data_IF_717587062430
#
_entry.id   IF_717587062430
#
_cell.length_a   1.000
_cell.length_b   1.000
_cell.length_c   1.000
_cell.angle_alpha   90.00
_cell.angle_beta   90.00
_cell.angle_gamma   90.00
#
_symmetry.space_group_name_H-M   'P 1'
#
loop_
_entity.id
_entity.type
_entity.pdbx_description
1 polymer ?
#
# COMPACT_ATOMS: atom_id res chain seq x y z
N UNK A 1 -12.09 -10.05 -18.83
CA UNK A 1 -10.62 -10.65 -18.97
C UNK A 1 -11.40 -11.41 -21.01
N UNK A 2 -10.31 -11.64 -22.20
CA UNK A 2 -10.70 -12.21 -23.20
C UNK A 2 -10.48 -13.36 -22.85
N UNK A 3 -11.60 -14.08 -23.19
CA UNK A 3 -10.90 -15.58 -23.56
C UNK A 3 -10.83 -15.87 -24.71
N UNK A 4 -11.78 -17.21 -25.42
CA UNK A 4 -11.39 -17.24 -26.98
C UNK A 4 -12.18 -16.89 -27.39
N UNK A 5 -12.46 -15.60 -27.27
CA UNK A 5 -13.20 -14.17 -27.76
C UNK A 5 -12.58 -13.14 -27.56
N UNK A 6 -11.74 -12.56 -27.96
CA UNK A 6 -11.18 -11.12 -28.22
C UNK A 6 -12.05 -10.04 -27.52
N UNK A 7 -11.81 -9.53 -26.81
CA UNK A 7 -12.45 -8.10 -26.24
C UNK A 7 -11.94 -6.54 -26.37
N UNK A 8 -10.87 -6.97 -27.20
CA UNK A 8 -9.83 -5.67 -27.87
C UNK A 8 -9.87 -5.86 -29.19
N UNK A 9 -9.16 -4.37 -29.73
CA UNK A 9 -8.95 -4.09 -31.16
C UNK A 9 -7.60 -4.64 -30.84
N UNK A 10 -7.58 -6.16 -31.86
CA UNK A 10 -6.49 -6.76 -32.46
C UNK A 10 -5.53 -6.55 -33.28
N UNK A 11 -4.11 -6.76 -33.10
CA UNK A 11 -3.46 -5.97 -34.28
C UNK A 11 -3.67 -7.44 -35.25
N UNK A 12 -3.98 -6.92 -36.63
CA UNK A 12 -4.15 -7.88 -38.01
C UNK A 12 -2.28 -7.86 -38.49
N UNK A 13 -2.17 -9.39 -39.02
CA UNK A 13 -1.16 -9.41 -39.49
C UNK A 13 -0.72 -8.75 -40.71
N UNK A 14 -1.70 -8.44 -41.67
CA UNK A 14 -1.56 -7.73 -42.75
C UNK A 14 -2.01 -5.91 -42.67
N UNK A 15 -1.90 -5.68 -40.92
CA UNK A 15 -2.53 -4.49 -41.13
C UNK A 15 -1.76 -3.08 -41.29
N UNK A 16 -1.85 -2.16 -42.34
CA UNK A 16 -1.11 -1.02 -42.38
C UNK A 16 -1.09 -0.02 -40.67
N UNK A 17 -0.27 0.49 -40.28
CA UNK A 17 -0.11 1.28 -39.23
C UNK A 17 -0.57 0.66 -38.04
N UNK A 18 -0.05 -0.76 -37.92
CA UNK A 18 -0.13 -1.48 -36.66
C UNK A 18 0.10 -0.59 -34.96
N UNK A 19 1.30 0.49 -35.31
CA UNK A 19 1.21 1.15 -33.90
C UNK A 19 0.63 2.23 -33.69
N UNK A 20 -0.81 2.42 -34.43
CA UNK A 20 -1.66 3.50 -34.20
C UNK A 20 -2.85 2.48 -33.30
N UNK A 21 -3.23 0.99 -33.41
CA UNK A 21 -3.67 0.14 -32.92
C UNK A 21 -2.89 0.13 -31.87
N UNK A 22 -1.77 -0.61 -31.85
CA UNK A 22 -1.33 -0.55 -30.57
C UNK A 22 -1.27 0.85 -29.34
N UNK A 23 -0.87 1.90 -30.37
CA UNK A 23 -1.09 2.95 -29.21
C UNK A 23 -2.49 3.32 -28.69
N UNK A 24 -3.37 3.23 -29.27
CA UNK A 24 -5.26 3.10 -29.13
C UNK A 24 -5.21 1.97 -27.92
N UNK A 25 -4.61 1.17 -28.31
CA UNK A 25 -4.84 -0.15 -26.50
C UNK A 25 -4.27 0.13 -25.57
N UNK A 26 -2.99 1.05 -25.32
CA UNK A 26 -1.74 0.99 -24.50
C UNK A 26 -2.99 2.49 -24.38
N UNK A 27 -3.17 3.14 -24.68
CA UNK A 27 -3.63 4.60 -24.32
C UNK A 27 -5.21 3.73 -23.19
N UNK A 28 -5.95 3.41 -23.82
CA UNK A 28 -7.18 2.29 -22.91
C UNK A 28 -6.80 1.60 -21.92
N UNK A 29 -5.11 0.89 -21.86
CA UNK A 29 -4.89 0.25 -20.62
C UNK A 29 -3.91 1.50 -19.88
N UNK A 30 -3.52 2.43 -20.36
CA UNK A 30 -3.06 3.69 -19.50
C UNK A 30 -3.66 3.90 -17.78
N UNK A 31 -5.01 3.23 -17.23
CA UNK A 31 -5.05 3.39 -15.83
C UNK A 31 -3.94 2.08 -15.48
N UNK A 32 -3.85 1.15 -16.13
CA UNK A 32 -2.84 0.21 -15.29
C UNK A 32 -1.69 0.40 -15.39
N UNK A 33 -1.08 1.44 -16.40
CA UNK A 33 0.37 1.94 -16.42
C UNK A 33 1.05 2.75 -15.30
N UNK A 34 -0.44 3.29 -14.71
CA UNK A 34 -0.08 4.18 -13.14
C UNK A 34 0.82 3.87 -12.52
N UNK A 35 1.78 4.16 -11.96
CA UNK A 35 3.09 3.90 -11.38
C UNK A 35 4.08 3.24 -11.75
N UNK A 36 3.50 2.80 -13.14
CA UNK A 36 4.61 1.64 -13.51
C UNK A 36 5.65 2.45 -14.23
N UNK A 37 6.80 1.29 -14.18
CA UNK A 37 8.00 1.83 -14.91
C UNK A 37 8.38 2.55 -16.08
N UNK A 38 8.49 3.50 -16.30
CA UNK A 38 9.06 4.28 -17.89
C UNK A 38 10.45 4.06 -17.92
N UNK A 39 10.64 2.86 -18.31
CA UNK A 39 11.86 2.65 -19.34
C UNK A 39 12.55 3.42 -19.43
N UNK A 40 11.97 4.48 -20.42
CA UNK A 40 12.83 6.04 -21.35
C UNK A 40 13.59 6.77 -21.06
N UNK A 41 13.02 6.84 -18.94
CA UNK A 41 13.67 7.61 -18.56
C UNK A 41 14.41 6.97 -16.95
N UNK A 42 14.57 5.49 -17.27
CA UNK A 42 15.15 4.60 -15.99
C UNK A 42 16.15 4.53 -16.51
N UNK A 43 17.47 4.84 -15.96
CA UNK A 43 18.84 4.67 -16.58
C UNK A 43 20.08 5.06 -15.19
N UNK A 44 21.05 4.30 -15.25
CA UNK A 44 21.86 4.38 -13.90
C UNK A 44 21.01 3.84 -12.58
N UNK A 45 21.18 5.25 -11.53
CA UNK A 45 20.45 5.04 -10.62
C UNK A 45 18.88 6.58 -10.41
N UNK A 46 18.41 6.10 -11.19
CA UNK A 46 17.56 7.45 -12.00
C UNK A 46 16.49 6.13 -12.11
N UNK A 47 15.13 6.38 -11.47
CA UNK A 47 14.16 5.65 -11.56
C UNK A 47 12.60 5.83 -12.03
N UNK A 48 12.57 6.04 -13.89
CA UNK A 48 11.27 6.93 -14.12
C UNK A 48 9.99 5.93 -14.02
N UNK A 49 8.94 6.53 -13.18
CA UNK A 49 7.79 6.34 -13.20
C UNK A 49 6.94 7.02 -14.37
N UNK A 50 5.52 5.91 -15.27
CA UNK A 50 4.24 7.08 -15.21
C UNK A 50 3.25 7.56 -14.44
N UNK A 51 2.94 8.38 -14.90
CA UNK A 51 1.82 9.56 -14.23
C UNK A 51 0.45 8.73 -14.30
N UNK A 52 -0.48 9.20 -13.89
CA UNK A 52 -2.16 8.78 -14.05
C UNK A 52 -2.68 9.38 -13.11
N UNK A 53 -4.16 9.01 -13.04
CA UNK A 53 -5.17 9.29 -12.01
C UNK A 53 -5.11 8.94 -10.71
N UNK A 54 -5.03 9.48 -10.01
CA UNK A 54 -5.97 8.71 -8.53
C UNK A 54 -6.60 9.24 -7.84
N UNK A 55 -7.20 8.48 -6.53
CA UNK A 55 -8.43 9.03 -6.06
C UNK A 55 -7.26 9.38 -4.57
N UNK A 56 -7.72 10.74 -4.37
CA UNK A 56 -6.82 11.71 -2.99
C UNK A 56 -8.12 12.27 -2.36
N UNK A 57 -8.61 11.15 -1.20
CA UNK A 57 -9.27 12.02 -0.26
C UNK A 57 -10.26 12.27 -0.97
N UNK A 58 -11.38 11.04 -2.10
CA UNK A 58 -12.14 11.50 -2.85
C UNK A 58 -12.58 12.34 -4.37
N UNK A 59 -10.96 12.49 -4.38
CA UNK A 59 -10.24 14.08 -5.24
C UNK A 59 -9.97 13.13 -6.07
N UNK A 60 -10.04 13.06 -7.51
CA UNK A 60 -9.44 12.46 -9.16
C UNK A 60 -8.33 13.39 -8.76
N UNK A 61 -7.11 13.15 -8.35
CA UNK A 61 -5.77 14.12 -8.58
C UNK A 61 -4.92 13.26 -9.59
N UNK A 62 -4.14 14.37 -10.74
CA UNK A 62 -3.33 13.61 -11.76
C UNK A 62 -2.07 13.61 -10.92
N UNK A 63 -1.72 12.56 -11.35
CA UNK A 63 0.20 12.23 -10.97
C UNK A 63 0.58 12.52 -12.31
N UNK A 64 1.85 13.41 -12.66
CA UNK A 64 2.96 13.41 -13.95
C UNK A 64 3.64 12.33 -13.32
N UNK A 65 4.21 12.20 -15.19
CA UNK A 65 5.27 11.04 -15.44
C UNK A 65 6.90 11.96 -14.56
N UNK A 66 7.43 11.37 -13.73
CA UNK A 66 8.33 11.60 -12.91
C UNK A 66 9.66 11.07 -13.09
N UNK A 67 10.40 11.18 -12.42
CA UNK A 67 11.57 10.12 -11.70
C UNK A 67 11.94 10.08 -10.19
N UNK A 68 12.78 9.21 -9.76
CA UNK A 68 13.32 9.33 -8.40
C UNK A 68 14.68 8.89 -8.51
N UNK A 69 15.42 9.38 -7.33
CA UNK A 69 16.66 8.65 -7.75
C UNK A 69 17.09 7.80 -6.33
N UNK A 70 17.80 6.77 -6.99
CA UNK A 70 17.61 5.38 -6.14
C UNK A 70 19.37 5.96 -5.08
N UNK A 71 18.98 5.34 -4.05
CA UNK A 71 20.46 5.05 -3.23
C UNK A 71 21.42 3.67 -3.84
N UNK A 72 22.77 4.51 -4.08
CA UNK A 72 23.88 2.95 -4.69
C UNK A 72 24.05 2.01 -3.66
N UNK A 73 24.00 0.99 -3.80
CA UNK A 73 24.19 -0.25 -3.20
C UNK A 73 23.37 -0.66 -1.58
N UNK A 74 22.23 -0.46 -2.47
CA UNK A 74 21.01 -0.43 -1.60
C UNK A 74 19.73 -1.06 -2.25
N UNK A 75 18.85 -1.65 -1.10
CA UNK A 75 17.70 -2.11 -1.67
C UNK A 75 16.77 -0.74 -1.61
N UNK A 76 16.20 0.08 -2.64
CA UNK A 76 15.36 0.89 -2.74
C UNK A 76 13.53 0.42 -2.61
N UNK A 77 12.60 1.11 -1.36
CA UNK A 77 11.45 0.33 -1.41
C UNK A 77 10.82 1.91 -2.17
N UNK A 78 10.48 1.82 -3.11
CA UNK A 78 9.19 2.77 -3.77
C UNK A 78 8.00 2.67 -3.57
N UNK A 79 7.21 4.15 -3.17
CA UNK A 79 5.82 3.99 -2.37
C UNK A 79 5.19 5.49 -2.79
N UNK A 80 3.91 5.03 -2.86
CA UNK A 80 2.97 6.44 -2.92
C UNK A 80 2.25 6.93 -1.53
N UNK A 81 2.30 7.69 -1.74
CA UNK A 81 1.43 8.83 -0.12
C UNK A 81 -0.32 8.86 -0.71
N UNK A 82 -0.95 7.79 0.07
CA UNK A 82 -2.31 7.83 -0.44
C UNK A 82 -2.97 9.09 -0.18
N UNK A 83 -2.59 10.34 0.80
CA UNK A 83 -3.44 11.22 0.57
C UNK A 83 -2.48 12.10 -0.45
N UNK A 84 -1.51 11.94 -1.58
CA UNK A 84 -1.49 13.08 -2.20
C UNK A 84 -0.64 12.47 -3.64
N UNK A 85 -0.73 11.57 -3.60
CA UNK A 85 -0.12 10.21 -4.85
C UNK A 85 1.61 10.67 -5.04
N UNK A 86 1.74 11.05 -3.88
CA UNK A 86 3.59 11.27 -4.34
C UNK A 86 4.17 10.41 -4.14
N UNK A 87 5.22 10.20 -5.15
CA UNK A 87 6.19 9.03 -5.03
C UNK A 87 7.40 9.30 -4.43
N UNK A 88 7.51 8.20 -2.92
CA UNK A 88 8.83 8.69 -2.27
C UNK A 88 9.73 7.22 -2.61
N UNK A 89 11.09 7.13 -2.07
CA UNK A 89 11.51 5.95 -1.82
C UNK A 89 12.29 6.13 -0.36
N UNK A 90 11.91 4.72 0.38
CA UNK A 90 12.76 4.13 1.28
C UNK A 90 13.92 3.50 1.49
N UNK A 91 15.06 3.04 2.24
CA UNK A 91 16.25 1.59 2.05
C UNK A 91 15.45 1.09 2.69
N UNK A 92 15.21 1.13 4.38
CA UNK A 92 14.91 0.11 5.43
C UNK A 92 13.54 -0.94 5.06
N UNK A 93 12.34 -0.39 4.48
CA UNK A 93 11.94 -1.39 4.36
C UNK A 93 10.43 -0.09 3.69
N UNK A 94 9.11 -0.94 3.11
CA UNK A 94 7.85 0.20 3.00
C UNK A 94 6.96 0.53 3.87
N UNK A 95 7.01 2.05 4.27
CA UNK A 95 6.85 2.78 5.32
C UNK A 95 5.22 2.32 5.45
N UNK A 96 4.91 1.80 6.81
CA UNK A 96 3.73 1.83 7.50
C UNK A 96 2.53 2.62 6.69
N UNK A 97 1.51 2.24 5.95
CA UNK A 97 0.40 3.20 5.36
C UNK A 97 0.78 3.57 4.37
N UNK A 98 2.09 3.40 3.01
CA UNK A 98 2.25 4.09 1.67
C UNK A 98 1.94 2.82 0.72
N UNK A 99 1.42 3.29 -0.29
CA UNK A 99 0.97 2.50 -1.53
C UNK A 99 2.44 1.99 -1.97
N UNK A 100 2.83 0.39 -1.88
CA UNK A 100 3.86 -0.04 -2.54
C UNK A 100 3.85 0.08 -3.94
N UNK A 101 5.10 0.31 -4.55
CA UNK A 101 4.93 0.45 -5.76
C UNK A 101 6.04 -0.61 -6.37
N UNK A 102 7.31 -0.60 -5.91
CA UNK A 102 8.49 -1.38 -6.56
C UNK A 102 9.67 -1.71 -5.17
N UNK A 103 9.98 -2.96 -5.05
CA UNK A 103 11.20 -3.30 -4.58
C UNK A 103 12.26 -3.17 -5.61
N UNK A 104 13.44 -2.14 -5.46
CA UNK A 104 14.61 -2.01 -6.67
C UNK A 104 16.18 -2.30 -6.14
N UNK A 105 16.65 -3.36 -6.50
CA UNK A 105 17.97 -3.38 -5.95
C UNK A 105 18.70 -2.61 -6.90
N UNK A 106 20.05 -2.15 -6.44
CA UNK A 106 21.07 -1.43 -6.92
C UNK A 106 22.20 -1.65 -6.28
N UNK A 107 23.08 -2.04 -7.54
CA UNK A 107 24.55 -1.64 -7.32
C UNK A 107 25.17 -0.41 -7.53
N UNK A 108 26.22 0.02 -7.50
CA UNK A 108 27.09 1.02 -7.05
C UNK A 108 26.58 2.16 -8.20
N UNK A 109 26.29 1.82 -9.11
CA UNK A 109 25.86 3.12 -10.29
C UNK A 109 24.32 2.33 -11.33
N UNK A 110 23.83 1.48 -10.41
CA UNK A 110 22.75 0.79 -11.93
C UNK A 110 21.60 -0.14 -10.97
N UNK A 111 20.60 -0.05 -11.38
CA UNK A 111 19.72 -0.87 -11.01
C UNK A 111 19.86 -2.74 -12.21
N UNK A 112 20.16 -3.58 -10.55
CA UNK A 112 20.82 -5.05 -10.74
C UNK A 112 19.19 -5.57 -11.12
N UNK A 113 17.89 -5.27 -10.11
CA UNK A 113 17.03 -5.96 -10.55
C UNK A 113 15.65 -5.46 -10.03
N UNK A 114 14.47 -5.83 -10.03
CA UNK A 114 13.58 -4.86 -9.22
C UNK A 114 11.98 -6.40 -9.79
N UNK A 115 11.38 -5.72 -8.12
CA UNK A 115 9.96 -6.62 -8.17
C UNK A 115 8.93 -5.81 -8.17
N UNK A 116 7.75 -5.92 -8.88
CA UNK A 116 6.55 -4.92 -9.12
C UNK A 116 5.20 -5.39 -8.12
N UNK A 117 5.35 -4.61 -7.08
CA UNK A 117 4.15 -4.71 -6.01
C UNK A 117 3.15 -4.01 -6.55
N UNK A 118 2.73 -3.39 -7.65
CA UNK A 118 1.23 -2.53 -7.87
C UNK A 118 0.27 -3.94 -8.46
N UNK A 119 -0.46 -3.56 -7.79
CA UNK A 119 -2.07 -4.12 -7.86
C UNK A 119 -2.68 -3.81 -8.95
N UNK A 120 -3.22 -3.91 -10.02
CA UNK A 120 -4.17 -3.40 -10.75
C UNK A 120 -5.46 -3.22 -10.40
N UNK A 121 -5.79 -4.08 -9.35
CA UNK A 121 -6.96 -3.92 -8.51
C UNK A 121 -7.26 -2.77 -7.15
N UNK A 122 -8.04 -2.96 -6.46
CA UNK A 122 -8.40 -2.14 -5.33
C UNK A 122 -8.09 -3.48 -4.39
N UNK A 123 -7.81 -2.64 -3.01
CA UNK A 123 -7.68 -3.68 -1.68
C UNK A 123 -8.98 -4.31 -1.27
N UNK A 124 -8.56 -5.44 -1.62
CA UNK A 124 -9.86 -6.41 -1.43
C UNK A 124 -9.63 -6.54 0.44
N UNK A 125 -10.71 -7.09 0.37
CA UNK A 125 -11.26 -7.28 2.38
C UNK A 125 -10.48 -8.64 2.87
N UNK A 126 -8.68 -8.07 3.24
CA UNK A 126 -7.83 -9.14 4.01
C UNK A 126 -8.15 -9.29 5.54
N UNK A 127 -8.01 -10.46 6.50
CA UNK A 127 -8.18 -10.51 7.24
C UNK A 127 -6.43 -11.25 8.11
N UNK A 128 -6.05 -10.53 9.11
CA UNK A 128 -4.69 -10.76 9.35
C UNK A 128 -5.33 -11.68 11.23
N UNK A 129 -4.36 -12.76 11.37
CA UNK A 129 -4.33 -12.62 12.93
C UNK A 129 -2.90 -12.62 13.33
N UNK A 130 -2.66 -11.99 14.09
CA UNK A 130 -1.39 -11.47 14.94
C UNK A 130 -1.24 -12.12 16.67
N UNK A 131 -0.48 -12.78 16.38
CA UNK A 131 0.13 -13.43 17.86
C UNK A 131 1.10 -12.51 18.55
N UNK A 132 0.62 -11.62 19.62
CA UNK A 132 1.12 -10.60 20.40
C UNK A 132 2.33 -11.59 21.03
N UNK A 133 3.33 -10.61 21.12
CA UNK A 133 5.12 -10.80 21.97
C UNK A 133 4.47 -10.38 23.29
N UNK A 134 3.31 -9.73 23.68
CA UNK A 134 3.41 -9.35 25.08
C UNK A 134 3.84 -8.02 25.32
N UNK A 135 3.90 -7.29 23.87
CA UNK A 135 4.71 -6.01 24.04
C UNK A 135 4.04 -5.28 22.62
N UNK A 136 4.22 -3.84 23.35
CA UNK A 136 3.49 -2.26 22.05
C UNK A 136 4.75 -3.23 20.61
N UNK A 137 3.21 -3.32 19.64
CA UNK A 137 3.92 -3.55 18.29
C UNK A 137 3.19 -2.64 17.41
N UNK A 138 3.91 -2.18 16.69
CA UNK A 138 3.74 -1.45 15.57
C UNK A 138 3.77 -2.36 14.36
N UNK A 139 2.78 -2.40 13.59
CA UNK A 139 2.04 -2.87 12.75
C UNK A 139 3.03 -2.43 11.48
N UNK A 140 3.07 -3.73 10.36
CA UNK A 140 3.82 -3.34 9.13
C UNK A 140 2.89 -2.83 8.15
N UNK A 141 3.43 -2.65 7.30
CA UNK A 141 2.48 -2.47 5.60
C UNK A 141 1.57 -2.96 5.53
N UNK A 142 1.89 -4.66 4.96
CA UNK A 142 1.31 -5.96 4.55
C UNK A 142 0.08 -6.45 5.57
N UNK A 143 0.45 -5.55 7.22
CA UNK A 143 -0.26 -6.17 7.91
C UNK A 143 -1.41 -5.46 7.72
N UNK A 144 -1.40 -4.02 8.15
CA UNK A 144 -2.14 -3.26 7.78
C UNK A 144 -2.85 -2.72 6.87
N UNK A 145 -2.50 -3.47 5.33
CA UNK A 145 -3.28 -3.74 4.53
C UNK A 145 -5.01 -4.11 4.74
N UNK A 146 -4.90 -5.41 5.25
CA UNK A 146 -6.35 -6.46 5.88
C UNK A 146 -7.22 -5.50 6.64
N UNK A 147 -8.06 -5.63 6.42
CA UNK A 147 -9.44 -4.74 6.83
C UNK A 147 -9.76 -5.05 8.12
N UNK A 148 -9.75 -6.34 8.54
CA UNK A 148 -9.80 -6.79 9.63
C UNK A 148 -8.76 -7.52 10.40
N UNK A 149 -8.27 -7.02 11.59
CA UNK A 149 -7.20 -7.57 12.29
C UNK A 149 -7.18 -8.40 13.60
N UNK A 150 -7.43 -9.26 14.08
CA UNK A 150 -7.04 -10.10 14.84
C UNK A 150 -5.75 -10.51 16.24
N UNK A 151 -6.19 -9.99 17.16
CA UNK A 151 -4.64 -10.24 18.19
C UNK A 151 -4.97 -11.52 18.95
N UNK A 152 -4.30 -11.96 19.31
CA UNK A 152 -4.48 -13.16 19.81
C UNK A 152 -3.17 -13.11 21.23
N UNK A 153 -2.97 -14.21 21.55
CA UNK A 153 -1.60 -14.09 22.75
C UNK A 153 -2.33 -13.88 24.10
N UNK A 154 -1.62 -14.13 25.22
CA UNK A 154 -1.90 -13.71 26.46
C UNK A 154 -0.76 -12.66 26.96
N UNK A 155 -1.78 -11.79 27.25
CA UNK A 155 -0.91 -10.24 27.74
C UNK A 155 -1.32 -9.99 29.46
N UNK A 156 0.07 -9.66 29.93
CA UNK A 156 0.09 -9.68 31.42
C UNK A 156 0.04 -8.04 31.65
N UNK A 157 0.31 -6.89 30.64
CA UNK A 157 -0.58 -5.57 30.89
C UNK A 157 -1.71 -5.07 29.42
N UNK A 158 -1.60 -3.99 29.49
CA UNK A 158 -2.54 -3.52 28.39
C UNK A 158 -0.98 -2.86 27.43
N UNK A 159 -1.51 -3.45 26.36
CA UNK A 159 -0.21 -3.13 25.00
C UNK A 159 -0.72 -2.06 24.64
N UNK A 160 0.20 -1.21 23.37
CA UNK A 160 -0.51 -0.71 22.44
C UNK A 160 -0.05 -1.32 20.72
N UNK A 161 -1.16 -0.99 20.05
CA UNK A 161 -1.18 -1.63 18.86
C UNK A 161 -0.80 -0.43 17.92
N UNK A 162 0.25 -0.38 17.59
CA UNK A 162 0.76 1.10 16.45
C UNK A 162 0.03 1.27 15.10
N UNK A 163 -0.74 1.76 14.94
CA UNK A 163 -1.50 2.20 13.56
C UNK A 163 -1.03 2.91 12.81
N UNK A 164 -0.65 3.42 11.42
CA UNK A 164 -0.31 4.14 10.77
C UNK A 164 -1.28 5.33 10.89
N UNK A 165 -1.28 7.21 10.69
CA UNK A 165 -1.86 7.88 10.71
C UNK A 165 -3.08 8.40 9.39
N UNK A 166 -2.47 6.93 8.39
CA UNK A 166 -2.72 7.66 7.23
C UNK A 166 -4.41 7.41 7.28
N UNK A 167 -5.42 8.12 6.75
CA UNK A 167 -7.12 7.65 6.71
C UNK A 167 -7.43 6.41 6.00
N UNK A 168 -7.35 5.66 6.94
CA UNK A 168 -7.45 3.94 6.77
C UNK A 168 -8.55 3.55 7.91
N UNK A 169 -9.77 2.88 7.63
CA UNK A 169 -10.45 2.46 8.63
C UNK A 169 -10.16 0.45 8.41
N UNK A 170 -10.07 0.22 10.26
CA UNK A 170 -10.41 -1.08 10.55
C UNK A 170 -11.22 -2.08 11.19
N UNK A 171 -11.73 -3.26 11.25
CA UNK A 171 -12.52 -3.76 11.93
C UNK A 171 -11.12 -4.53 13.04
N UNK A 172 -11.35 -4.22 14.35
CA UNK A 172 -10.17 -4.86 15.17
C UNK A 172 -10.96 -5.62 16.27
N UNK A 173 -10.21 -7.12 16.43
CA UNK A 173 -10.67 -8.17 17.50
C UNK A 173 -9.30 -8.27 18.51
N UNK A 174 -9.99 -7.37 19.37
CA UNK A 174 -9.02 -7.99 20.83
C UNK A 174 -9.43 -9.47 21.09
N UNK A 175 -8.77 -10.64 20.80
CA UNK A 175 -8.80 -11.89 20.99
C UNK A 175 -7.92 -12.64 22.12
N UNK A 176 -6.91 -11.69 22.45
CA UNK A 176 -5.85 -12.34 23.59
C UNK A 176 -6.52 -12.31 24.96
N UNK A 177 -5.72 -13.37 25.88
CA UNK A 177 -6.22 -13.65 27.08
C UNK A 177 -5.55 -12.69 27.89
N UNK A 178 -5.51 -13.13 29.30
CA UNK A 178 -5.24 -11.79 30.50
C UNK A 178 -5.84 -11.29 30.94
N UNK A 179 -7.10 -10.62 29.96
CA UNK A 179 -8.40 -10.01 30.71
C UNK A 179 -7.82 -8.47 30.29
N UNK A 180 -6.38 -7.57 29.72
CA UNK A 180 -5.89 -6.51 29.26
C UNK A 180 -6.77 -6.17 28.24
N UNK A 181 -6.57 -4.49 27.84
CA UNK A 181 -7.09 -4.03 26.50
C UNK A 181 -5.95 -4.19 25.77
N UNK A 182 -6.31 -4.11 24.72
CA UNK A 182 -5.07 -3.94 23.76
C UNK A 182 -5.81 -1.67 23.27
N UNK A 183 -4.51 -0.86 23.20
CA UNK A 183 -4.89 0.31 22.62
C UNK A 183 -4.19 0.32 21.54
N UNK A 184 -5.44 0.77 20.54
CA UNK A 184 -5.13 1.03 19.23
C UNK A 184 -4.83 2.39 19.13
N UNK A 185 -3.24 2.94 18.78
CA UNK A 185 -2.90 4.66 18.55
C UNK A 185 -2.28 4.60 17.16
N UNK A 186 -1.68 5.75 17.08
CA UNK A 186 -0.59 6.61 16.13
C UNK A 186 0.60 6.61 16.95
N UNK A 187 1.12 6.48 15.94
CA UNK A 187 2.71 7.26 16.57
C UNK A 187 2.72 8.59 17.21
N UNK A 188 1.21 9.63 17.14
CA UNK A 188 1.12 9.71 18.43
C UNK A 188 -0.04 10.07 18.37
N UNK A 189 -0.88 11.17 19.66
CA UNK A 189 -2.15 10.77 20.33
C UNK A 189 -2.33 10.08 20.76
N UNK A 190 -3.41 9.97 21.51
CA UNK A 190 -3.92 8.67 22.93
C UNK A 190 -4.51 7.55 22.46
N UNK A 191 -4.55 7.52 21.17
CA UNK A 191 -5.99 6.42 20.91
C UNK A 191 -6.99 5.54 21.37
N UNK A 192 -7.40 4.47 21.34
CA UNK A 192 -8.43 4.19 22.36
C UNK A 192 -8.41 2.35 22.29
N UNK A 193 -8.64 2.47 23.31
CA UNK A 193 -8.50 1.04 23.81
C UNK A 193 -9.78 -0.11 23.74
N UNK A 194 -9.19 -1.24 23.47
CA UNK A 194 -10.41 -2.24 23.47
C UNK A 194 -10.39 -3.52 24.00
N UNK A 195 -11.28 -3.71 24.74
CA UNK A 195 -11.41 -4.72 25.84
C UNK A 195 -11.07 -6.34 25.44
N UNK A 196 -10.70 -6.58 26.36
CA UNK A 196 -10.46 -8.67 26.09
C UNK A 196 -11.58 -8.73 25.54
N UNK A 197 -11.49 -9.78 24.23
CA UNK A 197 -12.62 -10.71 23.77
C UNK A 197 -13.60 -9.73 22.96
N UNK A 198 -13.70 -8.51 22.84
CA UNK A 198 -14.17 -7.42 22.11
C UNK A 198 -13.39 -6.96 20.58
N UNK A 199 -14.76 -6.71 19.89
CA UNK A 199 -14.61 -6.15 18.56
C UNK A 199 -14.83 -4.74 18.28
N UNK A 200 -14.12 -4.03 17.57
CA UNK A 200 -14.33 -2.30 17.50
C UNK A 200 -14.29 -2.25 16.00
N UNK A 201 -14.90 -0.98 14.94
CA UNK A 201 -14.64 -0.52 14.41
C UNK A 201 -13.54 0.54 14.75
N UNK A 202 -12.33 1.08 14.17
CA UNK A 202 -11.70 1.98 14.39
C UNK A 202 -11.27 2.98 13.11
N UNK A 203 -10.78 3.80 12.80
CA UNK A 203 -10.29 4.71 12.21
C UNK A 203 -9.44 5.88 11.87
N UNK A 204 -8.49 5.83 11.12
CA UNK A 204 -7.17 7.16 11.35
C UNK A 204 -7.86 8.51 10.84
N UNK A 205 -7.90 9.31 11.85
CA UNK A 205 -8.61 10.45 11.69
C UNK A 205 -7.33 11.61 11.03
N UNK A 206 -6.08 11.30 10.80
CA UNK A 206 -4.96 11.93 10.38
C UNK A 206 -4.25 12.40 11.57
N UNK A 207 -4.72 12.54 13.06
CA UNK A 207 -4.05 12.67 13.99
C UNK A 207 -3.81 11.58 15.02
N UNK A 208 -5.32 10.84 15.38
CA UNK A 208 -5.21 9.92 16.24
C UNK A 208 -6.34 9.05 15.48
N UNK A 209 -6.38 7.41 16.44
CA UNK A 209 -6.84 6.88 15.78
C UNK A 209 -8.34 6.80 17.21
N UNK A 210 -9.64 6.48 16.42
CA UNK A 210 -10.25 7.16 16.84
C UNK A 210 -11.82 6.01 16.01
N UNK A 211 -12.91 5.90 17.38
CA UNK A 211 -13.76 4.92 17.51
C UNK A 211 -15.00 5.09 16.68
N UNK A 212 -15.85 4.05 15.86
CA UNK A 212 -16.89 4.37 15.16
C UNK A 212 -17.59 3.66 15.87
N UNK A 213 -18.03 2.44 16.57
CA UNK A 213 -18.37 1.41 17.31
C UNK A 213 -18.11 1.30 18.74
N UNK A 214 -19.46 0.82 19.55
CA UNK A 214 -18.66 0.39 20.57
C UNK A 214 -17.83 -1.05 20.77
N UNK A 215 -17.44 -1.67 22.10
CA UNK A 215 -17.22 -2.75 21.99
C UNK A 215 -18.11 -3.56 21.92
N UNK A 216 -18.09 -4.73 20.99
CA UNK A 216 -18.91 -5.82 20.65
C UNK A 216 -18.30 -7.21 21.65
#
# INVERSE_FOLDING_TARGET
>A
MSNSTITYDAISQSQASKEITANAMFDALSPASLYGRRQSTTSGLTWGYYGGNVLVNGVLTQIANATIALTASATNYLEAEPTTGAVSKNTTGFTAGRTPLYTVVTGTATVTSYTDHRIAVPDVTGRLVKAMPDANTTLTFAEIRNQILEFTGTLTLQRNIVLPLTPRQWTVFNNTTGGFGLQFIGATGTGIVVAAGKRAIVYSDGTNVVRVTGDI
#
